data_IF_010360139008
#
_entry.id   IF_010360139008
#
_cell.length_a   1.000
_cell.length_b   1.000
_cell.length_c   1.000
_cell.angle_alpha   90.00
_cell.angle_beta   90.00
_cell.angle_gamma   90.00
#
_symmetry.space_group_name_H-M   'P 1'
#
loop_
_entity.id
_entity.type
_entity.pdbx_description
1 polymer ?
#
# COMPACT_ATOMS: atom_id res chain seq x y z
N UNK A 1 -14.11 4.75 37.18
CA UNK A 1 -12.92 5.59 36.63
C UNK A 1 -13.51 7.04 38.24
N UNK A 2 -12.45 6.96 39.12
CA UNK A 2 -13.07 8.06 40.02
C UNK A 2 -12.44 9.79 39.84
N UNK A 3 -13.52 10.47 40.14
CA UNK A 3 -13.31 12.05 39.73
C UNK A 3 -12.67 12.53 37.88
N UNK A 4 -13.59 11.87 37.25
CA UNK A 4 -13.22 11.73 36.00
C UNK A 4 -13.60 13.20 35.37
N UNK A 5 -12.09 13.49 35.13
CA UNK A 5 -12.33 15.27 33.94
C UNK A 5 -11.85 14.93 32.60
N UNK A 6 -11.97 16.16 31.98
CA UNK A 6 -11.60 16.50 30.53
C UNK A 6 -10.26 16.76 30.58
N UNK A 7 -9.65 16.39 29.59
CA UNK A 7 -7.90 16.08 29.46
C UNK A 7 -7.82 17.61 28.50
N UNK A 8 -8.62 18.21 28.27
CA UNK A 8 -8.44 19.61 27.61
C UNK A 8 -8.95 20.79 28.54
N UNK A 9 -9.95 20.85 29.35
CA UNK A 9 -10.81 22.17 29.57
C UNK A 9 -11.08 21.70 30.71
N UNK A 10 -10.02 20.68 31.64
CA UNK A 10 -10.28 19.91 33.11
C UNK A 10 -11.64 19.66 34.02
N UNK A 11 -12.84 20.60 33.22
CA UNK A 11 -14.65 20.55 33.36
C UNK A 11 -14.77 19.22 33.97
N UNK A 12 -15.46 19.21 34.67
CA UNK A 12 -16.02 18.12 35.69
C UNK A 12 -17.53 17.29 34.10
N UNK A 13 -17.32 16.22 33.34
CA UNK A 13 -18.43 15.91 33.02
C UNK A 13 -19.60 15.80 33.48
N UNK A 14 -20.73 15.79 32.73
CA UNK A 14 -22.03 16.07 33.37
C UNK A 14 -23.07 14.60 32.52
N UNK A 15 -23.35 13.49 33.90
CA UNK A 15 -23.74 12.42 33.75
C UNK A 15 -25.35 12.87 32.83
N UNK A 16 -25.80 12.24 31.51
CA UNK A 16 -27.33 12.37 31.44
C UNK A 16 -27.62 10.88 31.10
N UNK A 17 -28.96 10.46 31.04
CA UNK A 17 -29.73 9.40 30.54
C UNK A 17 -29.99 9.57 29.21
N UNK A 18 -30.19 8.38 28.92
CA UNK A 18 -30.85 8.38 27.27
C UNK A 18 -30.82 6.68 26.88
N UNK A 19 -32.33 6.46 25.94
CA UNK A 19 -32.50 5.56 25.43
C UNK A 19 -31.55 5.38 24.26
N UNK A 20 -31.39 4.02 24.18
CA UNK A 20 -30.44 3.66 23.19
C UNK A 20 -30.87 2.39 22.62
N UNK A 21 -30.69 1.92 21.55
CA UNK A 21 -30.87 0.70 21.01
C UNK A 21 -29.86 -0.15 20.81
N UNK A 22 -29.68 -1.58 21.11
CA UNK A 22 -28.46 -2.04 21.19
C UNK A 22 -28.33 -3.46 20.30
N UNK A 23 -27.36 -3.85 19.14
CA UNK A 23 -27.17 -4.31 18.69
C UNK A 23 -27.08 -6.13 19.38
N UNK A 24 -27.44 -6.89 19.20
CA UNK A 24 -27.09 -8.25 19.72
C UNK A 24 -26.43 -9.17 19.61
N UNK A 25 -25.33 -8.47 19.93
CA UNK A 25 -23.90 -9.10 19.36
C UNK A 25 -23.70 -10.33 20.27
N UNK A 26 -24.08 -10.55 21.17
CA UNK A 26 -23.71 -11.66 22.46
C UNK A 26 -24.60 -12.79 21.91
N UNK A 27 -25.28 -12.93 20.51
CA UNK A 27 -26.21 -13.98 20.01
C UNK A 27 -25.37 -14.27 18.96
N UNK A 28 -24.58 -13.87 18.50
CA UNK A 28 -23.28 -14.21 17.45
C UNK A 28 -21.79 -14.91 17.89
N UNK A 29 -22.11 -15.09 19.27
CA UNK A 29 -20.46 -15.41 19.81
C UNK A 29 -20.05 -16.88 19.42
N UNK A 30 -21.23 -17.59 19.10
CA UNK A 30 -20.53 -19.11 18.78
C UNK A 30 -19.74 -19.26 16.83
N UNK A 31 -20.87 -18.45 16.05
CA UNK A 31 -20.78 -18.20 14.86
C UNK A 31 -19.54 -17.29 15.15
N UNK A 32 -19.26 -16.34 15.27
CA UNK A 32 -18.25 -15.66 15.19
C UNK A 32 -16.72 -16.52 15.73
N UNK A 33 -16.91 -17.11 16.73
CA UNK A 33 -15.50 -18.07 16.88
C UNK A 33 -15.47 -19.06 16.52
N UNK A 34 -16.45 -20.14 15.44
CA UNK A 34 -16.29 -20.82 14.48
C UNK A 34 -15.57 -20.41 13.40
N UNK A 35 -16.01 -18.87 13.26
CA UNK A 35 -15.41 -18.14 11.48
C UNK A 35 -13.72 -18.14 12.13
N UNK A 36 -13.73 -17.37 13.25
CA UNK A 36 -12.42 -17.18 13.65
C UNK A 36 -11.21 -17.68 13.56
N UNK A 37 -11.99 -19.47 14.15
CA UNK A 37 -11.41 -20.46 14.22
C UNK A 37 -11.10 -21.18 13.14
N UNK A 38 -11.54 -21.56 12.52
CA UNK A 38 -11.85 -21.92 10.90
C UNK A 38 -10.97 -21.10 9.97
N UNK A 39 -10.84 -19.74 10.11
CA UNK A 39 -9.74 -18.97 8.77
C UNK A 39 -8.56 -19.01 9.21
N UNK A 40 -7.95 -19.54 8.26
CA UNK A 40 -6.37 -19.65 9.05
C UNK A 40 -5.30 -18.12 7.71
N UNK A 41 -6.43 -17.76 6.89
CA UNK A 41 -6.03 -16.48 6.06
C UNK A 41 -5.72 -15.38 7.33
N UNK A 42 -6.50 -15.13 9.13
CA UNK A 42 -6.61 -14.59 9.57
C UNK A 42 -4.83 -14.45 10.06
N UNK A 43 -4.63 -12.90 10.81
CA UNK A 43 -3.15 -12.91 11.53
C UNK A 43 -3.02 -13.66 12.69
N UNK A 44 -2.88 -14.72 13.11
CA UNK A 44 -2.53 -15.23 14.53
C UNK A 44 -2.69 -14.63 15.72
N UNK A 45 -2.13 -13.83 15.93
CA UNK A 45 -1.67 -13.04 17.33
C UNK A 45 -3.11 -12.03 16.84
N UNK A 46 -3.56 -11.19 16.06
CA UNK A 46 -4.92 -10.54 16.05
C UNK A 46 -5.98 -12.06 16.43
N UNK A 47 -6.32 -13.01 15.91
CA UNK A 47 -7.14 -13.65 15.76
C UNK A 47 -6.99 -14.46 17.51
N UNK A 48 -6.06 -14.44 17.77
CA UNK A 48 -5.98 -15.12 19.52
C UNK A 48 -6.30 -14.50 20.22
N UNK A 49 -5.98 -13.07 19.84
CA UNK A 49 -6.18 -11.99 20.51
C UNK A 49 -7.65 -11.45 20.89
N UNK A 50 -8.49 -11.52 19.84
CA UNK A 50 -9.68 -11.23 19.77
C UNK A 50 -10.59 -12.56 20.20
N UNK A 51 -10.26 -13.86 19.81
CA UNK A 51 -10.65 -14.96 20.41
C UNK A 51 -10.77 -14.79 21.77
N UNK A 52 -9.78 -14.27 23.05
CA UNK A 52 -9.99 -13.62 24.43
C UNK A 52 -10.93 -13.03 24.50
N UNK A 53 -11.39 -12.18 23.55
CA UNK A 53 -13.15 -10.95 23.96
C UNK A 53 -13.82 -12.01 23.67
N UNK A 54 -14.02 -12.74 22.66
CA UNK A 54 -15.21 -14.01 22.33
C UNK A 54 -15.72 -14.96 23.57
N UNK A 55 -14.15 -15.64 23.93
CA UNK A 55 -14.11 -16.49 25.29
C UNK A 55 -14.54 -15.46 27.01
N UNK A 56 -14.16 -14.64 26.91
CA UNK A 56 -14.83 -13.89 28.18
C UNK A 56 -16.07 -13.15 28.02
N UNK A 57 -16.93 -13.33 26.81
CA UNK A 57 -18.26 -12.83 26.74
C UNK A 57 -18.62 -11.47 26.41
N UNK A 58 -19.02 -11.72 25.34
CA UNK A 58 -19.24 -10.11 24.30
C UNK A 58 -20.75 -9.61 24.74
N UNK A 59 -20.18 -8.46 24.86
CA UNK A 59 -21.54 -7.36 25.56
C UNK A 59 -22.26 -7.06 24.08
N UNK A 60 -23.52 -6.57 24.23
CA UNK A 60 -24.34 -6.02 23.42
C UNK A 60 -24.18 -4.60 22.92
N UNK A 61 -23.86 -3.99 21.62
CA UNK A 61 -23.11 -2.75 21.50
C UNK A 61 -24.22 -1.95 20.99
N UNK A 62 -24.10 -0.20 22.03
CA UNK A 62 -24.52 0.55 21.53
C UNK A 62 -24.99 0.82 19.84
N UNK A 63 -25.85 0.51 19.25
CA UNK A 63 -25.61 1.59 17.72
C UNK A 63 -26.69 2.75 17.31
N UNK A 64 -26.63 3.49 18.64
CA UNK A 64 -27.56 4.60 18.50
C UNK A 64 -26.87 6.17 19.34
N UNK A 65 -26.96 7.21 19.00
CA UNK A 65 -26.77 8.32 19.51
C UNK A 65 -28.02 8.94 19.43
N UNK A 66 -28.29 10.00 20.56
CA UNK A 66 -29.03 11.14 20.83
C UNK A 66 -28.02 12.42 20.13
N UNK A 67 -27.95 12.43 18.71
CA UNK A 67 -27.56 13.82 17.94
C UNK A 67 -28.59 13.64 16.62
N UNK A 68 -29.07 15.10 16.67
CA UNK A 68 -30.03 15.03 15.46
C UNK A 68 -29.21 15.32 13.94
N UNK A 69 -27.77 14.89 13.97
CA UNK A 69 -27.09 14.47 12.25
C UNK A 69 -26.51 13.43 12.51
N UNK A 70 -26.77 12.44 11.69
CA UNK A 70 -26.10 11.68 11.18
C UNK A 70 -27.83 10.36 10.05
N UNK A 71 -27.32 9.19 9.92
CA UNK A 71 -28.91 8.25 9.59
C UNK A 71 -29.93 8.10 10.99
N UNK A 72 -30.99 8.53 10.38
CA UNK A 72 -31.85 8.54 11.52
C UNK A 72 -32.53 6.92 11.48
N UNK A 73 -32.92 6.47 12.95
CA UNK A 73 -33.57 5.25 13.01
C UNK A 73 -34.68 5.19 12.13
N UNK A 74 -34.67 3.95 11.41
CA UNK A 74 -36.05 3.87 10.54
C UNK A 74 -37.73 3.77 11.27
N UNK A 75 -37.87 4.72 12.36
CA UNK A 75 -38.75 4.88 13.10
C UNK A 75 -39.41 5.95 13.75
N UNK A 76 -40.64 6.44 13.40
CA UNK A 76 -41.09 7.88 13.71
C UNK A 76 -40.65 8.06 15.22
N UNK A 77 -41.29 6.78 16.20
CA UNK A 77 -41.28 7.46 17.59
C UNK A 77 -40.16 7.74 18.30
N UNK A 78 -38.60 7.50 17.30
CA UNK A 78 -37.34 8.06 17.98
C UNK A 78 -36.52 8.58 17.33
N UNK A 79 -36.25 9.39 17.89
CA UNK A 79 -35.36 10.85 17.43
C UNK A 79 -34.29 10.37 18.00
N UNK A 80 -33.64 9.51 17.88
CA UNK A 80 -32.24 9.16 17.64
C UNK A 80 -31.49 8.80 16.21
N UNK A 81 -29.95 8.97 15.81
CA UNK A 81 -29.18 8.62 14.63
C UNK A 81 -28.54 6.99 15.10
N UNK A 82 -28.07 6.61 14.27
CA UNK A 82 -27.04 5.29 14.14
C UNK A 82 -26.15 5.97 14.32
N UNK A 83 -25.31 4.79 15.19
CA UNK A 83 -23.77 5.27 15.25
C UNK A 83 -23.22 5.25 13.54
N UNK A 84 -22.21 6.00 13.78
CA UNK A 84 -21.35 6.00 12.64
C UNK A 84 -20.78 4.38 12.01
N UNK A 85 -20.32 4.09 13.24
CA UNK A 85 -19.26 2.68 13.18
C UNK A 85 -20.50 1.09 12.67
N UNK A 86 -21.71 1.67 13.02
CA UNK A 86 -22.90 0.88 12.68
C UNK A 86 -22.97 1.01 11.08
N UNK A 87 -23.21 2.31 10.85
CA UNK A 87 -23.46 2.29 8.87
C UNK A 87 -22.58 2.34 8.24
N UNK A 88 -21.33 3.18 8.72
CA UNK A 88 -20.17 2.91 7.87
C UNK A 88 -19.89 1.63 7.42
N UNK A 89 -20.04 0.52 8.28
CA UNK A 89 -19.74 -1.02 7.97
C UNK A 89 -20.21 -1.11 6.46
N UNK A 90 -21.18 -0.39 6.20
CA UNK A 90 -22.50 -1.19 4.99
C UNK A 90 -21.89 -0.26 3.87
N UNK A 91 -20.65 0.19 3.75
CA UNK A 91 -20.05 1.32 2.21
C UNK A 91 -18.77 0.35 1.86
N UNK A 92 -18.97 -0.72 2.42
CA UNK A 92 -18.03 -2.11 1.78
C UNK A 92 -19.04 -2.05 0.63
N UNK A 93 -20.02 -3.20 1.21
CA UNK A 93 -21.34 -4.08 0.35
C UNK A 93 -21.61 -2.57 -0.57
N UNK A 94 -22.30 -1.76 -0.14
CA UNK A 94 -22.95 -0.77 -1.17
C UNK A 94 -22.13 -0.38 -1.98
N UNK A 95 -20.77 0.58 -1.96
CA UNK A 95 -19.91 0.37 -3.04
C UNK A 95 -19.43 -0.25 -3.91
N UNK A 96 -19.29 -1.12 -3.39
CA UNK A 96 -19.03 -2.71 -4.48
C UNK A 96 -20.19 -2.76 -5.36
N UNK A 97 -21.68 -2.91 -4.93
CA UNK A 97 -22.62 -2.96 -5.34
C UNK A 97 -22.90 -1.95 -6.61
N UNK A 98 -23.03 -0.82 -6.18
CA UNK A 98 -22.75 -0.20 -7.27
C UNK A 98 -22.11 0.15 -8.39
N UNK A 99 -20.86 -0.09 -8.07
CA UNK A 99 -19.54 0.32 -9.12
C UNK A 99 -20.05 -0.78 -9.85
N UNK A 100 -20.43 -2.12 -9.36
CA UNK A 100 -20.38 -3.95 -10.67
C UNK A 100 -21.83 -3.44 -11.05
N UNK A 101 -23.15 -2.72 -10.64
CA UNK A 101 -23.76 -2.15 -11.36
C UNK A 101 -23.60 -1.97 -12.38
N UNK A 102 -22.70 -0.43 -12.15
CA UNK A 102 -22.44 0.19 -13.49
C UNK A 102 -21.64 -0.10 -14.74
N UNK A 103 -21.37 -2.01 -13.76
CA UNK A 103 -20.61 -2.85 -15.39
C UNK A 103 -21.24 -3.54 -15.52
N UNK A 104 -23.00 -3.76 -15.03
CA UNK A 104 -23.71 -4.66 -15.99
C UNK A 104 -23.26 -6.16 -15.45
N UNK A 105 -22.70 -6.17 -14.01
CA UNK A 105 -22.18 -7.31 -13.18
C UNK A 105 -23.18 -7.50 -11.91
N UNK A 106 -23.44 -8.75 -11.72
CA UNK A 106 -24.12 -9.00 -10.11
C UNK A 106 -23.29 -8.97 -9.12
N UNK A 107 -23.32 -7.72 -8.56
CA UNK A 107 -22.83 -7.36 -7.25
C UNK A 107 -22.90 -8.55 -6.25
N UNK A 108 -23.73 -9.16 -5.84
CA UNK A 108 -24.12 -9.90 -4.86
C UNK A 108 -23.26 -11.37 -4.87
N UNK A 109 -23.52 -11.67 -6.38
CA UNK A 109 -22.70 -12.77 -6.54
C UNK A 109 -21.17 -12.69 -6.68
N UNK A 110 -20.89 -11.61 -7.34
CA UNK A 110 -19.45 -10.79 -7.30
C UNK A 110 -18.70 -11.41 -5.59
N UNK A 111 -19.21 -10.15 -4.86
CA UNK A 111 -19.07 -10.42 -3.62
C UNK A 111 -18.83 -11.94 -3.18
N UNK A 112 -19.87 -12.53 -3.04
CA UNK A 112 -19.52 -13.92 -2.40
C UNK A 112 -18.50 -14.90 -3.27
N UNK A 113 -18.48 -14.58 -3.97
CA UNK A 113 -16.74 -15.22 -5.03
C UNK A 113 -16.29 -14.59 -4.73
N UNK A 114 -15.83 -13.16 -4.97
CA UNK A 114 -14.13 -12.72 -4.86
C UNK A 114 -13.37 -13.38 -3.26
N UNK A 115 -12.51 -12.85 -3.34
CA UNK A 115 -11.57 -13.16 -2.67
C UNK A 115 -11.70 -11.52 -1.57
N UNK A 116 -12.05 -11.66 -0.38
CA UNK A 116 -12.45 -10.12 0.54
C UNK A 116 -10.72 -10.30 1.30
N UNK A 117 -10.46 -9.05 1.11
CA UNK A 117 -9.31 -8.11 1.45
C UNK A 117 -9.67 -6.75 2.22
N UNK A 118 -9.38 -6.67 3.47
CA UNK A 118 -9.77 -5.53 4.57
C UNK A 118 -8.74 -5.36 5.36
N UNK A 119 -7.78 -4.27 4.30
CA UNK A 119 -7.05 -3.61 5.26
C UNK A 119 -7.33 -2.47 6.10
N UNK A 120 -6.54 -3.14 7.35
CA UNK A 120 -7.28 -2.13 8.78
C UNK A 120 -6.05 -1.35 9.62
N UNK A 121 -6.34 -0.89 10.28
CA UNK A 121 -5.59 -0.27 11.42
C UNK A 121 -6.01 -1.48 12.84
N UNK A 122 -5.41 -1.11 13.56
CA UNK A 122 -4.92 -1.76 15.17
C UNK A 122 -6.47 -1.18 15.67
N UNK A 123 -6.83 0.13 15.57
CA UNK A 123 -7.50 0.64 16.42
C UNK A 123 -9.10 0.44 15.86
N UNK A 124 -8.88 -0.27 14.76
CA UNK A 124 -10.70 -1.13 14.52
C UNK A 124 -10.56 -2.31 14.27
N UNK A 125 -10.00 -3.57 14.75
CA UNK A 125 -9.97 -4.55 14.69
C UNK A 125 -11.28 -5.19 15.78
N UNK A 126 -11.77 -4.46 16.76
CA UNK A 126 -13.16 -4.77 17.10
C UNK A 126 -14.22 -4.52 16.15
N UNK A 127 -14.30 -3.23 15.58
CA UNK A 127 -15.36 -3.27 14.43
C UNK A 127 -14.90 -4.71 13.16
N UNK A 128 -13.73 -5.04 12.65
CA UNK A 128 -13.73 -5.81 11.32
C UNK A 128 -13.59 -7.08 11.78
N UNK A 129 -13.60 -7.83 12.92
CA UNK A 129 -12.98 -8.79 13.63
C UNK A 129 -14.60 -8.95 14.37
N UNK A 130 -15.41 -8.41 14.63
CA UNK A 130 -16.67 -9.03 15.45
C UNK A 130 -17.73 -8.08 14.89
N UNK A 131 -17.97 -6.57 15.11
CA UNK A 131 -19.19 -6.10 14.73
C UNK A 131 -19.83 -6.39 13.17
N UNK A 132 -18.72 -5.91 12.22
CA UNK A 132 -18.83 -6.31 10.81
C UNK A 132 -19.20 -7.94 10.30
N UNK A 133 -18.39 -8.68 10.97
CA UNK A 133 -18.73 -10.07 10.64
C UNK A 133 -20.34 -10.65 11.28
N UNK A 134 -20.62 -9.61 12.88
CA UNK A 134 -22.18 -10.28 13.08
C UNK A 134 -22.85 -9.59 12.39
N UNK A 135 -23.15 -8.67 11.84
CA UNK A 135 -23.94 -7.95 11.02
C UNK A 135 -23.99 -8.72 9.89
N UNK A 136 -23.05 -8.94 8.71
CA UNK A 136 -23.11 -10.05 7.71
C UNK A 136 -23.91 -11.64 7.99
N UNK A 137 -23.45 -11.96 9.55
CA UNK A 137 -24.25 -13.06 9.67
C UNK A 137 -25.59 -13.13 9.98
N UNK A 138 -26.40 -11.76 10.93
CA UNK A 138 -27.38 -11.52 10.90
C UNK A 138 -28.11 -11.48 9.49
N UNK A 139 -27.57 -10.79 9.05
CA UNK A 139 -28.31 -10.82 7.29
C UNK A 139 -28.34 -12.15 6.55
N UNK A 140 -27.34 -13.25 6.84
CA UNK A 140 -26.97 -13.89 6.31
C UNK A 140 -27.08 -13.90 4.91
N UNK A 141 -26.71 -12.68 3.93
CA UNK A 141 -26.69 -12.68 2.49
C UNK A 141 -25.27 -12.53 1.91
N UNK A 142 -24.04 -12.30 2.38
CA UNK A 142 -22.87 -11.05 2.55
C UNK A 142 -21.87 -12.53 3.08
N UNK A 143 -20.82 -12.90 2.69
CA UNK A 143 -19.72 -13.54 3.11
C UNK A 143 -19.08 -12.53 3.81
N UNK A 144 -18.31 -13.15 4.89
CA UNK A 144 -17.33 -12.71 5.66
C UNK A 144 -15.89 -12.85 4.98
N UNK A 145 -15.26 -11.48 5.56
CA UNK A 145 -13.69 -11.22 4.84
C UNK A 145 -12.82 -12.55 4.99
N UNK A 146 -12.17 -12.73 3.70
CA UNK A 146 -11.03 -13.60 4.06
C UNK A 146 -10.02 -13.59 4.48
N UNK A 147 -9.63 -12.24 4.76
CA UNK A 147 -8.44 -11.24 4.85
C UNK A 147 -8.82 -10.16 5.58
N UNK A 148 -8.47 -9.86 6.75
CA UNK A 148 -8.20 -8.98 7.34
C UNK A 148 -7.10 -8.36 7.36
N UNK A 149 -6.02 -8.26 7.18
CA UNK A 149 -4.91 -7.78 6.86
C UNK A 149 -4.62 -6.40 7.87
N UNK A 150 -4.15 -6.47 8.87
CA UNK A 150 -4.30 -5.67 10.53
C UNK A 150 -2.68 -4.83 10.84
N UNK A 151 -2.91 -3.45 10.31
CA UNK A 151 -1.59 -2.78 10.95
C UNK A 151 -1.44 -2.00 12.04
N UNK A 152 0.04 -1.56 12.38
CA UNK A 152 -0.36 -0.75 13.23
C UNK A 152 -0.24 0.63 12.86
N UNK A 153 -0.50 1.54 14.14
CA UNK A 153 -0.15 3.26 13.70
C UNK A 153 1.05 3.54 13.14
N UNK A 154 0.78 4.13 12.47
CA UNK A 154 1.66 5.39 11.80
C UNK A 154 1.85 6.26 12.90
N UNK A 155 3.32 6.54 13.55
CA UNK A 155 4.09 7.91 14.07
C UNK A 155 4.29 8.93 13.46
N UNK A 156 4.43 10.51 13.97
CA UNK A 156 5.57 11.05 12.83
C UNK A 156 6.40 11.40 14.01
N UNK A 157 7.65 11.42 13.42
CA UNK A 157 8.84 11.92 14.83
C UNK A 157 8.76 11.73 16.05
N UNK A 158 8.47 10.24 16.05
CA UNK A 158 8.12 9.65 17.57
C UNK A 158 7.14 9.93 18.00
N UNK A 159 5.96 10.78 17.59
CA UNK A 159 4.69 11.07 18.07
C UNK A 159 3.29 10.88 17.20
N UNK A 160 2.43 10.56 18.12
CA UNK A 160 1.23 10.19 17.39
C UNK A 160 0.56 11.38 16.57
N UNK A 161 -0.08 11.26 15.46
CA UNK A 161 -0.76 12.75 14.80
C UNK A 161 -1.98 13.26 15.38
N UNK A 162 -1.66 14.48 15.70
CA UNK A 162 -2.80 15.34 16.24
C UNK A 162 -2.86 16.29 15.12
N UNK A 163 -4.36 16.50 14.81
CA UNK A 163 -4.63 17.63 14.28
C UNK A 163 -4.99 19.10 15.12
N UNK A 164 -5.46 18.98 16.88
CA UNK A 164 -5.24 19.92 17.54
C UNK A 164 -3.83 20.24 17.93
N UNK A 165 -3.37 19.63 17.93
CA UNK A 165 -1.83 20.18 18.64
C UNK A 165 -0.67 20.35 16.97
N UNK A 166 -1.32 20.48 15.92
CA UNK A 166 -0.82 20.49 14.46
C UNK A 166 0.01 19.88 14.31
N UNK A 167 0.03 18.30 14.77
CA UNK A 167 1.27 17.58 14.50
C UNK A 167 0.84 16.66 13.62
N UNK A 168 1.32 16.83 11.92
CA UNK A 168 0.04 15.97 11.21
C UNK A 168 1.20 16.79 9.81
N UNK A 169 1.48 15.85 8.61
CA UNK A 169 1.57 16.02 7.31
C UNK A 169 -0.07 16.04 6.75
N UNK A 170 -0.04 17.31 6.01
CA UNK A 170 -0.91 17.83 4.87
C UNK A 170 -1.06 17.27 4.15
N UNK A 171 -1.60 16.16 3.36
CA UNK A 171 -0.90 15.70 2.10
C UNK A 171 -1.30 16.68 0.95
N UNK A 172 -2.37 17.30 0.96
CA UNK A 172 -2.14 18.71 -0.13
C UNK A 172 -0.62 19.10 0.18
N UNK A 173 -0.12 19.45 1.14
CA UNK A 173 0.62 20.56 0.87
C UNK A 173 2.24 19.38 1.10
N UNK A 174 2.44 18.18 1.56
CA UNK A 174 3.26 16.87 0.98
C UNK A 174 3.29 17.30 -0.51
N UNK A 175 2.34 16.57 -1.35
CA UNK A 175 2.06 16.67 -2.63
C UNK A 175 2.87 17.94 -3.72
N UNK A 176 2.56 18.80 -2.65
CA UNK A 176 2.88 20.39 -3.23
C UNK A 176 4.45 20.25 -3.51
N UNK A 177 5.19 19.55 -2.49
CA UNK A 177 6.78 19.49 -2.51
C UNK A 177 7.22 18.13 -2.67
N UNK A 178 6.39 16.94 -2.84
CA UNK A 178 6.75 16.00 -3.53
C UNK A 178 6.05 14.91 -3.94
N UNK A 179 6.86 14.69 -5.28
CA UNK A 179 5.85 13.46 -5.89
C UNK A 179 5.00 12.50 -5.17
N UNK A 180 4.16 12.31 -5.49
CA UNK A 180 3.29 11.02 -4.57
C UNK A 180 3.93 10.14 -4.99
N UNK A 181 4.72 9.37 -5.59
CA UNK A 181 5.34 8.07 -5.44
C UNK A 181 6.35 8.07 -4.56
N UNK A 182 6.98 9.25 -4.15
CA UNK A 182 7.73 9.25 -2.96
C UNK A 182 7.43 8.71 -1.25
N UNK A 183 6.30 9.22 -1.88
CA UNK A 183 4.85 9.05 -0.56
C UNK A 183 4.96 7.45 -0.37
N UNK A 184 4.62 7.09 -1.14
CA UNK A 184 3.86 5.29 -1.54
C UNK A 184 5.03 4.40 -1.09
N UNK A 185 5.98 4.97 -2.07
CA UNK A 185 7.35 4.02 -1.97
C UNK A 185 7.86 3.99 -0.29
N UNK A 186 8.58 5.32 0.06
CA UNK A 186 8.50 5.13 1.77
C UNK A 186 7.55 4.55 2.40
N UNK A 187 6.10 4.85 2.47
CA UNK A 187 4.86 4.01 3.17
C UNK A 187 5.09 2.01 3.26
N UNK A 188 5.38 1.80 1.63
CA UNK A 188 5.42 0.46 1.33
C UNK A 188 6.72 0.03 2.43
N UNK A 189 7.99 0.84 2.20
CA UNK A 189 9.06 0.58 2.31
C UNK A 189 9.08 0.28 4.12
N UNK A 190 8.25 0.85 5.42
CA UNK A 190 8.55 1.04 6.52
C UNK A 190 7.16 0.20 6.97
N UNK A 191 6.01 -0.03 6.27
CA UNK A 191 5.12 -1.28 7.12
C UNK A 191 5.15 -2.16 6.60
N UNK A 192 5.52 -3.23 8.07
CA UNK A 192 5.33 -4.76 7.95
C UNK A 192 4.27 -4.91 7.66
N UNK A 193 3.98 -6.42 7.67
CA UNK A 193 3.17 -7.35 8.16
C UNK A 193 2.65 -7.50 9.48
N UNK A 194 2.61 -6.68 10.38
CA UNK A 194 2.31 -6.70 11.52
C UNK A 194 1.98 -5.51 12.67
N UNK A 195 1.45 -5.44 13.73
CA UNK A 195 0.80 -4.58 14.47
C UNK A 195 1.63 -3.80 15.36
N UNK A 196 2.96 -3.61 14.79
CA UNK A 196 3.74 -2.71 15.10
C UNK A 196 3.88 -1.06 15.11
N UNK A 197 3.37 0.01 15.67
CA UNK A 197 3.45 1.18 15.15
C UNK A 197 5.14 1.28 14.51
N UNK A 198 4.86 2.23 13.38
CA UNK A 198 5.79 2.40 12.41
C UNK A 198 5.55 3.59 12.51
N UNK A 199 7.02 4.57 12.32
CA UNK A 199 7.59 5.87 12.91
C UNK A 199 7.60 6.45 11.06
N UNK A 200 6.67 7.33 10.76
CA UNK A 200 7.34 8.26 9.69
C UNK A 200 8.33 9.18 10.40
N UNK A 201 9.72 9.36 9.98
CA UNK A 201 10.59 9.85 10.24
C UNK A 201 11.02 10.88 9.04
N UNK A 202 11.04 12.43 8.79
CA UNK A 202 11.33 13.24 7.68
C UNK A 202 13.17 12.65 6.78
N UNK A 203 13.86 12.10 8.03
CA UNK A 203 15.02 11.99 7.53
C UNK A 203 16.22 10.34 6.86
N UNK A 204 15.18 9.64 7.84
CA UNK A 204 15.11 7.96 7.27
C UNK A 204 13.87 8.67 5.69
N UNK A 205 13.04 9.28 5.48
CA UNK A 205 12.23 9.29 4.26
C UNK A 205 13.21 10.18 3.20
N UNK A 206 13.84 10.63 4.05
CA UNK A 206 14.85 11.20 2.43
C UNK A 206 15.90 10.39 2.84
N UNK A 207 16.10 10.09 3.40
CA UNK A 207 17.23 8.52 3.14
C UNK A 207 17.22 7.74 2.46
N UNK A 208 15.68 7.36 2.32
CA UNK A 208 15.40 6.27 2.04
C UNK A 208 14.95 6.33 0.20
N UNK A 209 14.65 7.43 -0.29
CA UNK A 209 14.09 8.20 -1.28
C UNK A 209 15.70 8.76 -2.45
N UNK A 210 16.80 9.14 -1.45
CA UNK A 210 18.11 9.26 -2.13
C UNK A 210 19.06 8.31 -2.62
N UNK A 211 18.89 7.15 -1.26
CA UNK A 211 19.58 5.61 -1.66
C UNK A 211 19.02 5.38 -2.27
N UNK A 212 17.50 4.54 -2.37
CA UNK A 212 16.68 3.62 -2.72
C UNK A 212 16.52 3.84 -3.94
N UNK A 213 15.47 5.09 -4.01
CA UNK A 213 15.14 5.74 -5.23
C UNK A 213 16.33 5.92 -6.46
N UNK A 214 16.59 7.40 -5.95
CA UNK A 214 17.54 8.07 -6.69
C UNK A 214 18.81 7.46 -7.13
N UNK A 215 19.79 6.54 -5.95
CA UNK A 215 21.22 6.09 -6.10
C UNK A 215 21.10 5.13 -6.58
N UNK A 216 19.77 3.90 -6.48
CA UNK A 216 19.83 2.52 -6.74
C UNK A 216 18.87 2.42 -8.14
N UNK A 217 17.94 2.72 -8.38
CA UNK A 217 16.79 2.36 -9.17
C UNK A 217 17.10 3.42 -10.42
N UNK A 218 16.74 4.57 -10.22
CA UNK A 218 17.15 6.08 -10.98
C UNK A 218 18.82 5.95 -11.22
N UNK A 219 19.57 5.50 -10.90
CA UNK A 219 20.67 5.40 -11.85
C UNK A 219 20.92 4.63 -12.28
N UNK A 220 20.24 3.29 -11.79
CA UNK A 220 20.69 2.03 -12.96
C UNK A 220 19.51 2.67 -13.76
N UNK A 221 18.47 2.64 -14.45
CA UNK A 221 17.21 3.15 -14.94
C UNK A 221 18.05 4.98 -16.47
N UNK A 222 18.72 5.08 -15.39
CA UNK A 222 19.09 6.52 -16.09
C UNK A 222 20.83 6.02 -16.91
N UNK A 223 21.54 5.54 -16.61
CA UNK A 223 22.63 4.69 -17.28
C UNK A 223 22.33 3.72 -18.39
N UNK A 224 21.89 3.19 -17.88
CA UNK A 224 20.96 1.99 -19.33
C UNK A 224 20.55 2.72 -20.49
N UNK A 225 19.72 3.63 -20.02
CA UNK A 225 18.78 4.22 -21.28
C UNK A 225 19.73 4.97 -21.79
N UNK A 226 21.05 5.86 -21.11
CA UNK A 226 21.72 6.89 -21.51
C UNK A 226 22.76 6.31 -22.50
N UNK A 227 23.23 4.80 -21.84
CA UNK A 227 24.08 4.14 -23.18
C UNK A 227 23.61 3.45 -24.33
N UNK A 228 22.71 2.88 -23.80
CA UNK A 228 21.69 3.01 -25.39
C UNK A 228 21.97 3.92 -26.19
N UNK A 229 21.07 5.51 -25.77
CA UNK A 229 21.06 6.41 -26.44
C UNK A 229 22.10 6.80 -27.15
N UNK A 230 23.59 6.82 -26.32
CA UNK A 230 24.44 7.92 -26.80
C UNK A 230 25.60 6.75 -27.42
N UNK A 231 25.52 5.37 -27.18
CA UNK A 231 26.04 4.61 -28.13
C UNK A 231 25.63 3.66 -29.48
N UNK A 232 24.24 3.52 -29.23
CA UNK A 232 23.69 2.85 -29.81
C UNK A 232 22.24 3.56 -30.99
N UNK A 233 22.45 4.95 -31.02
CA UNK A 233 21.80 5.85 -31.76
C UNK A 233 20.07 5.74 -31.28
N UNK A 234 20.07 5.41 -29.42
CA UNK A 234 18.30 4.88 -29.05
C UNK A 234 18.31 3.37 -29.21
N UNK A 235 19.23 2.57 -30.23
CA UNK A 235 18.61 1.87 -30.86
C UNK A 235 19.31 0.38 -29.76
N UNK A 236 18.14 -0.90 -29.23
CA UNK A 236 18.37 -2.03 -28.53
C UNK A 236 19.37 -3.05 -29.47
N UNK A 237 21.06 -2.90 -28.81
CA UNK A 237 21.87 -3.21 -29.55
C UNK A 237 21.09 -5.25 -29.81
N UNK A 238 21.79 -5.62 -30.73
CA UNK A 238 21.73 -7.06 -30.83
C UNK A 238 22.93 -7.63 -29.99
N UNK A 239 22.64 -8.88 -29.28
CA UNK A 239 23.54 -9.38 -28.45
C UNK A 239 24.64 -9.87 -29.05
N UNK A 240 25.23 -10.04 -28.75
CA UNK A 240 26.49 -10.87 -29.27
C UNK A 240 27.41 -12.44 -28.81
N UNK A 241 26.16 -12.46 -27.68
CA UNK A 241 27.05 -13.80 -27.02
C UNK A 241 26.77 -13.57 -25.70
N UNK A 242 26.25 -14.87 -24.88
CA UNK A 242 26.23 -15.08 -23.42
C UNK A 242 27.01 -15.57 -22.85
N UNK A 243 28.39 -15.10 -21.84
CA UNK A 243 29.03 -15.73 -20.88
C UNK A 243 28.26 -16.43 -19.65
N UNK A 244 28.60 -16.92 -19.08
CA UNK A 244 28.17 -17.53 -17.72
C UNK A 244 27.42 -16.04 -16.66
N UNK A 245 28.17 -15.00 -16.42
CA UNK A 245 27.18 -13.96 -15.96
C UNK A 245 26.19 -13.65 -16.45
N UNK A 246 26.19 -13.73 -17.86
CA UNK A 246 24.85 -13.29 -18.18
C UNK A 246 23.84 -14.04 -18.44
N UNK A 247 24.16 -15.52 -18.51
CA UNK A 247 22.75 -16.27 -18.02
C UNK A 247 22.82 -15.95 -16.28
N UNK A 248 23.64 -15.97 -15.93
CA UNK A 248 23.27 -15.49 -14.45
C UNK A 248 22.30 -14.78 -13.96
N UNK A 249 23.02 -13.86 -15.15
CA UNK A 249 21.82 -12.05 -14.70
C UNK A 249 20.36 -12.45 -15.05
N UNK A 250 20.68 -13.14 -16.47
CA UNK A 250 18.72 -13.11 -17.11
C UNK A 250 17.82 -14.27 -17.11
N UNK A 251 18.55 -15.23 -15.71
CA UNK A 251 17.76 -16.21 -14.81
C UNK A 251 17.38 -15.40 -13.67
N UNK A 252 18.14 -14.21 -12.77
CA UNK A 252 17.86 -13.94 -11.91
C UNK A 252 16.51 -12.96 -12.20
N UNK A 253 16.98 -12.11 -13.47
CA UNK A 253 15.81 -10.94 -13.74
C UNK A 253 14.17 -11.77 -14.45
N UNK A 254 14.40 -13.51 -14.91
CA UNK A 254 13.24 -13.92 -15.36
C UNK A 254 12.42 -15.02 -13.49
N UNK A 255 13.47 -14.91 -13.08
CA UNK A 255 12.72 -15.21 -11.58
C UNK A 255 12.59 -13.83 -10.85
N UNK A 256 12.30 -13.17 -10.84
CA UNK A 256 12.25 -11.72 -10.27
C UNK A 256 10.57 -11.74 -9.99
N UNK A 257 9.93 -11.93 -11.10
CA UNK A 257 8.29 -11.68 -11.00
C UNK A 257 7.58 -12.43 -10.14
N UNK A 258 8.32 -14.15 -9.74
CA UNK A 258 8.02 -15.14 -9.29
C UNK A 258 7.81 -14.50 -6.83
N UNK A 259 9.31 -14.03 -7.19
CA UNK A 259 9.99 -13.83 -5.89
C UNK A 259 9.13 -12.52 -5.00
N UNK A 260 8.82 -11.54 -6.31
CA UNK A 260 7.55 -10.45 -5.66
C UNK A 260 6.42 -11.12 -5.71
N UNK A 261 5.66 -11.54 -6.61
CA UNK A 261 4.76 -12.07 -6.42
C UNK A 261 3.91 -12.84 -5.46
N UNK A 262 4.98 -13.56 -4.85
CA UNK A 262 5.18 -14.53 -3.64
C UNK A 262 5.20 -13.82 -2.31
N UNK A 263 6.01 -12.61 -2.50
CA UNK A 263 5.70 -11.71 -1.43
C UNK A 263 4.43 -10.52 -1.05
N UNK A 264 4.07 -10.57 -2.20
CA UNK A 264 2.48 -9.76 -2.87
C UNK A 264 1.40 -10.46 -1.66
N UNK A 265 1.29 -12.04 -2.22
CA UNK A 265 0.72 -12.79 -2.37
C UNK A 265 0.75 -13.42 -0.47
N UNK A 266 1.69 -13.62 0.25
CA UNK A 266 1.80 -12.73 1.65
C UNK A 266 1.52 -11.68 2.56
N UNK A 267 1.23 -11.08 1.70
CA UNK A 267 0.82 -9.44 2.34
C UNK A 267 1.97 -9.43 2.73
N UNK A 268 2.64 -9.20 2.07
CA UNK A 268 4.36 -8.75 2.65
C UNK A 268 4.76 -7.51 1.76
N UNK A 269 4.28 -6.37 1.93
CA UNK A 269 4.19 -5.73 1.07
C UNK A 269 5.86 -5.10 0.91
N UNK A 270 6.31 -4.62 2.11
CA UNK A 270 7.69 -4.42 2.48
C UNK A 270 8.75 -5.08 1.71
N UNK A 271 8.53 -6.52 1.77
CA UNK A 271 9.65 -7.48 1.82
C UNK A 271 9.49 -7.89 -0.22
N UNK A 272 8.16 -7.44 -1.04
CA UNK A 272 8.09 -7.80 -2.39
C UNK A 272 9.20 -6.26 -2.47
N UNK A 273 8.66 -4.83 -1.81
CA UNK A 273 9.45 -3.76 -2.37
C UNK A 273 11.29 -3.95 -1.96
N UNK A 274 11.55 -4.33 -1.22
CA UNK A 274 13.25 -5.14 -0.77
C UNK A 274 13.58 -6.12 -1.88
N UNK A 275 12.33 -7.18 -2.36
CA UNK A 275 13.00 -7.82 -3.38
C UNK A 275 13.15 -7.17 -5.24
N UNK A 276 12.26 -5.97 -5.12
CA UNK A 276 12.80 -5.06 -6.34
C UNK A 276 14.09 -4.24 -6.19
N UNK A 277 14.34 -3.81 -5.12
CA UNK A 277 15.65 -3.12 -4.65
C UNK A 277 17.03 -3.50 -4.60
N UNK A 278 16.69 -5.18 -4.15
CA UNK A 278 17.72 -6.21 -4.55
C UNK A 278 17.88 -7.11 -5.98
N UNK A 279 17.77 -6.82 -6.36
CA UNK A 279 16.90 -6.72 -7.68
C UNK A 279 18.02 -5.96 -8.26
N UNK A 280 17.67 -4.72 -8.95
CA UNK A 280 17.91 -3.58 -9.14
C UNK A 280 19.27 -3.10 -8.53
N UNK A 281 19.97 -3.56 -7.19
CA UNK A 281 21.10 -3.36 -7.39
C UNK A 281 21.74 -4.60 -7.86
N UNK A 282 21.88 -5.57 -8.12
CA UNK A 282 21.97 -6.87 -8.66
C UNK A 282 22.43 -6.46 -10.53
N UNK A 283 21.58 -5.85 -10.86
CA UNK A 283 21.40 -4.96 -12.17
C UNK A 283 22.40 -3.84 -11.92
N UNK A 284 22.47 -3.00 -10.95
CA UNK A 284 23.92 -2.16 -11.23
C UNK A 284 24.73 -2.74 -11.15
N UNK A 285 24.98 -4.14 -9.89
CA UNK A 285 26.27 -4.86 -9.74
C UNK A 285 26.95 -5.32 -11.49
N UNK A 286 26.07 -6.30 -11.80
CA UNK A 286 26.01 -6.56 -13.14
C UNK A 286 26.88 -5.55 -14.12
N UNK A 287 26.09 -4.21 -14.42
CA UNK A 287 26.17 -3.23 -14.98
C UNK A 287 27.77 -2.78 -14.79
N UNK A 288 28.12 -2.42 -13.88
CA UNK A 288 29.64 -2.24 -13.26
C UNK A 288 30.68 -3.45 -13.67
N UNK A 289 30.50 -5.18 -13.55
CA UNK A 289 30.86 -5.49 -13.82
C UNK A 289 31.75 -5.86 -15.34
N UNK A 290 30.51 -5.52 -16.47
CA UNK A 290 30.36 -5.99 -17.53
C UNK A 290 30.89 -4.39 -18.29
N UNK A 291 31.24 -3.30 -17.77
CA UNK A 291 31.71 -2.15 -18.30
C UNK A 291 31.40 -1.36 -19.49
N UNK A 292 30.22 -1.49 -19.57
CA UNK A 292 29.42 -0.90 -21.40
C UNK A 292 30.03 0.21 -22.11
N UNK A 293 31.20 0.69 -20.85
CA UNK A 293 32.04 2.08 -21.72
C UNK A 293 32.94 1.89 -21.57
N UNK A 294 33.58 0.85 -21.91
CA UNK A 294 35.07 0.15 -21.87
C UNK A 294 34.70 -0.42 -23.66
N UNK A 295 34.36 -1.30 -24.07
CA UNK A 295 34.09 -1.38 -25.16
C UNK A 295 32.44 -1.61 -25.79
N UNK A 296 32.11 -1.36 -27.70
CA UNK A 296 31.05 -1.44 -27.99
C UNK A 296 30.53 -3.24 -28.38
N UNK A 297 31.52 -3.96 -28.35
CA UNK A 297 30.83 -5.09 -28.67
C UNK A 297 30.55 -5.73 -27.56
N UNK A 298 31.49 -5.72 -26.50
CA UNK A 298 30.40 -6.00 -24.91
C UNK A 298 29.96 -5.69 -24.24
N UNK A 299 29.73 -4.34 -24.78
CA UNK A 299 28.52 -3.69 -24.39
C UNK A 299 27.16 -4.54 -24.88
N UNK A 300 26.91 -4.98 -26.07
CA UNK A 300 25.55 -5.49 -26.90
C UNK A 300 25.03 -6.24 -25.85
N UNK A 301 25.83 -7.24 -25.56
CA UNK A 301 24.82 -8.30 -24.44
C UNK A 301 24.51 -7.33 -23.10
N UNK A 302 24.89 -7.08 -22.38
CA UNK A 302 24.95 -6.30 -21.53
C UNK A 302 23.68 -4.83 -21.45
N UNK A 303 23.67 -4.38 -22.79
CA UNK A 303 22.76 -2.96 -22.83
C UNK A 303 21.39 -4.07 -23.52
N UNK A 304 21.30 -4.93 -23.52
CA UNK A 304 19.98 -5.83 -24.67
C UNK A 304 19.44 -6.56 -23.49
N UNK A 305 20.21 -7.14 -22.15
CA UNK A 305 19.83 -7.46 -21.10
C UNK A 305 19.31 -6.28 -20.23
N UNK A 306 20.20 -5.27 -20.07
CA UNK A 306 19.55 -4.23 -19.18
C UNK A 306 18.01 -3.38 -19.04
N UNK A 307 17.87 -3.22 -21.12
CA UNK A 307 16.94 -2.61 -21.64
C UNK A 307 15.96 -3.75 -20.98
N UNK A 308 15.96 -4.88 -20.97
CA UNK A 308 15.07 -5.95 -21.23
C UNK A 308 14.67 -5.89 -19.20
N UNK A 309 15.60 -5.71 -18.55
CA UNK A 309 15.69 -5.52 -16.74
C UNK A 309 15.00 -4.57 -16.73
N UNK A 310 14.76 -3.42 -17.11
CA UNK A 310 14.37 -1.84 -17.13
C UNK A 310 12.51 -2.29 -17.22
N UNK A 311 12.33 -2.76 -18.54
CA UNK A 311 11.17 -3.43 -18.64
C UNK A 311 10.20 -4.72 -17.56
N UNK A 312 11.11 -5.11 -16.97
CA UNK A 312 10.84 -5.78 -16.04
C UNK A 312 10.53 -5.22 -14.51
N UNK A 313 11.42 -4.03 -14.31
CA UNK A 313 11.21 -3.13 -13.39
C UNK A 313 10.12 -2.09 -13.28
N UNK A 314 9.46 -2.11 -14.59
CA UNK A 314 8.67 -0.77 -15.03
C UNK A 314 7.02 -1.60 -14.39
N UNK A 315 7.09 -2.98 -14.48
CA UNK A 315 6.00 -3.69 -14.25
C UNK A 315 6.03 -4.34 -12.95
N UNK A 316 7.20 -4.50 -12.18
CA UNK A 316 7.54 -4.73 -10.94
C UNK A 316 7.57 -3.47 -9.73
N UNK A 317 7.79 -2.32 -10.65
CA UNK A 317 7.53 -0.89 -9.73
C UNK A 317 6.41 -0.44 -9.57
N UNK A 318 5.46 -0.81 -10.55
CA UNK A 318 3.97 -0.34 -10.95
C UNK A 318 3.23 -0.24 -9.57
N UNK A 319 3.46 -1.49 -8.80
CA UNK A 319 2.11 -1.24 -8.26
C UNK A 319 2.68 -0.60 -6.66
N UNK A 320 3.76 0.05 -6.67
CA UNK A 320 4.59 1.08 -5.73
C UNK A 320 4.62 2.31 -6.15
N UNK A 321 5.46 2.71 -7.21
CA UNK A 321 5.28 3.36 -7.87
C UNK A 321 4.88 4.03 -9.28
N UNK A 322 3.60 4.03 -9.54
CA UNK A 322 2.78 3.83 -10.52
C UNK A 322 3.10 5.03 -11.84
N UNK A 323 2.99 6.10 -11.30
CA UNK A 323 3.70 7.17 -12.20
C UNK A 323 4.75 7.42 -12.79
N UNK A 324 5.97 6.96 -11.80
CA UNK A 324 7.65 6.46 -12.08
C UNK A 324 7.36 5.12 -13.17
N UNK A 325 6.90 4.08 -12.51
CA UNK A 325 6.77 3.14 -13.33
C UNK A 325 6.22 2.98 -15.21
N UNK A 326 5.26 4.10 -15.66
CA UNK A 326 4.55 4.81 -16.53
C UNK A 326 5.74 5.78 -17.07
N UNK A 327 6.46 6.62 -16.64
CA UNK A 327 7.02 7.20 -17.03
C UNK A 327 8.49 6.42 -17.97
N UNK A 328 8.81 5.15 -17.44
CA UNK A 328 9.88 4.08 -17.60
C UNK A 328 8.94 3.47 -19.22
N UNK A 329 7.86 2.94 -18.81
CA UNK A 329 7.28 2.29 -19.68
C UNK A 329 7.49 3.05 -20.63
N UNK A 330 6.77 4.60 -20.27
CA UNK A 330 6.93 5.61 -22.32
C UNK A 330 8.55 5.92 -22.83
N UNK A 331 9.73 5.92 -21.80
CA UNK A 331 10.67 6.11 -22.19
C UNK A 331 11.40 4.70 -22.28
N UNK A 332 10.72 3.73 -22.28
CA UNK A 332 11.19 2.35 -23.31
C UNK A 332 10.43 2.35 -24.52
N UNK A 333 9.76 3.18 -24.63
CA UNK A 333 9.08 2.83 -26.57
C UNK A 333 7.68 1.67 -25.68
N UNK A 334 7.18 1.82 -25.32
CA UNK A 334 6.68 0.31 -25.12
C UNK A 334 5.14 0.78 -25.25
N UNK A 335 4.37 -0.41 -26.40
CA UNK A 335 2.79 0.19 -26.34
C UNK A 335 1.85 0.13 -24.97
N UNK A 336 1.14 1.11 -25.26
CA UNK A 336 0.26 1.30 -24.68
C UNK A 336 0.13 1.90 -22.74
N UNK A 337 -0.61 1.00 -21.87
CA UNK A 337 0.02 1.59 -20.09
C UNK A 337 0.85 0.50 -19.75
N UNK A 338 1.73 0.46 -18.69
CA UNK A 338 2.29 -0.25 -17.80
C UNK A 338 0.91 -0.43 -16.67
N UNK A 339 0.07 -0.35 -16.42
CA UNK A 339 -1.43 -0.75 -15.78
C UNK A 339 -1.99 -1.31 -16.43
N UNK A 340 -1.76 -1.67 -17.60
CA UNK A 340 -2.41 -3.06 -18.90
C UNK A 340 -1.65 -3.44 -18.98
N UNK A 341 -0.38 -3.60 -18.65
CA UNK A 341 1.04 -4.75 -18.48
C UNK A 341 0.40 -6.11 -17.74
N UNK A 342 0.56 -7.61 -18.09
CA UNK A 342 0.26 -8.73 -17.09
C UNK A 342 1.47 -9.02 -16.22
N UNK A 343 1.25 -9.13 -15.35
CA UNK A 343 2.45 -9.91 -14.15
C UNK A 343 3.24 -10.81 -14.68
N UNK A 344 3.06 -11.53 -15.58
CA UNK A 344 3.70 -12.69 -16.01
C UNK A 344 4.73 -12.31 -17.24
N UNK A 345 4.66 -10.84 -17.62
CA UNK A 345 5.16 -10.41 -19.04
C UNK A 345 6.47 -10.24 -18.12
N UNK A 346 6.77 -9.81 -16.73
CA UNK A 346 7.67 -9.40 -16.22
C UNK A 346 8.43 -10.67 -15.86
N UNK A 347 8.09 -11.80 -16.39
CA UNK A 347 9.52 -13.05 -16.46
C UNK A 347 9.60 -13.61 -17.96
N UNK A 348 9.74 -12.19 -18.82
CA UNK A 348 10.28 -12.35 -19.98
C UNK A 348 11.26 -11.17 -20.31
N UNK A 349 11.58 -11.51 -21.23
CA UNK A 349 12.59 -10.82 -22.11
C UNK A 349 11.44 -10.41 -24.03
N UNK A 350 11.20 -9.31 -23.24
CA UNK A 350 9.99 -8.95 -24.60
C UNK A 350 10.47 -7.72 -25.17
N UNK A 351 12.01 -7.13 -24.74
CA UNK A 351 12.60 -6.03 -25.79
C UNK A 351 13.05 -6.68 -26.67
N UNK A 352 13.08 -6.78 -28.16
CA UNK A 352 14.02 -7.24 -28.69
C UNK A 352 15.25 -6.57 -29.29
N UNK A 353 15.60 -6.94 -29.91
CA UNK A 353 16.92 -6.38 -30.80
C UNK A 353 16.16 -5.12 -32.03
N UNK A 354 16.92 -4.05 -31.87
CA UNK A 354 16.77 -3.24 -32.80
C UNK A 354 15.17 -2.36 -32.89
N UNK A 355 14.55 -2.83 -31.36
CA UNK A 355 14.03 -1.83 -30.50
C UNK A 355 14.15 -0.39 -30.39
N UNK A 356 13.43 0.92 -30.66
CA UNK A 356 14.11 2.25 -30.12
C UNK A 356 13.35 2.68 -28.95
N UNK A 357 14.70 3.25 -28.28
CA UNK A 357 14.03 4.16 -27.22
C UNK A 357 13.50 5.28 -27.12
N UNK A 358 12.89 6.07 -26.54
CA UNK A 358 12.73 7.23 -26.33
C UNK A 358 14.15 7.71 -25.83
N UNK A 359 14.46 9.43 -26.00
CA UNK A 359 14.90 10.02 -25.43
C UNK A 359 15.18 10.28 -23.69
N UNK A 360 16.25 9.73 -23.36
CA UNK A 360 16.41 9.01 -21.29
C UNK A 360 15.90 10.59 -20.80
N UNK A 361 15.15 10.33 -19.85
CA UNK A 361 14.95 11.59 -18.82
C UNK A 361 15.26 10.88 -17.80
N UNK A 362 15.74 11.81 -16.75
CA UNK A 362 15.61 11.64 -15.27
C UNK A 362 14.46 11.50 -14.47
N UNK A 363 14.18 10.40 -14.25
CA UNK A 363 13.06 9.71 -13.41
C UNK A 363 12.82 10.08 -12.08
N UNK A 364 13.89 10.42 -10.89
CA UNK A 364 13.39 10.42 -9.79
C UNK A 364 14.64 11.73 -9.30
N UNK A 365 13.98 12.96 -8.75
CA UNK A 365 14.78 13.49 -8.10
C UNK A 365 15.58 13.42 -7.08
N UNK A 366 16.84 14.08 -6.21
CA UNK A 366 17.44 14.22 -4.96
C UNK A 366 16.95 14.74 -3.78
N UNK A 367 16.10 14.84 -3.23
CA UNK A 367 15.32 15.52 -1.88
C UNK A 367 17.09 16.03 -1.57
N UNK A 368 16.43 17.62 -1.11
CA UNK A 368 17.69 18.44 -0.51
C UNK A 368 17.36 18.88 1.10
N UNK A 369 17.87 18.84 1.69
CA UNK A 369 18.08 18.88 3.74
C UNK A 369 17.36 19.90 3.61
N UNK A 370 17.30 21.17 3.19
CA UNK A 370 16.75 22.32 3.21
C UNK A 370 14.77 21.57 3.33
N UNK A 371 14.68 21.18 1.84
CA UNK A 371 13.90 20.81 1.78
C UNK A 371 12.65 19.71 2.93
N UNK A 372 13.51 19.08 3.38
CA UNK A 372 13.01 18.40 4.74
C UNK A 372 12.78 19.30 5.86
N UNK A 373 14.07 20.45 6.23
CA UNK A 373 14.18 21.06 7.04
C UNK A 373 12.52 21.66 6.94
N UNK A 374 12.32 22.34 5.79
CA UNK A 374 11.39 23.22 5.55
C UNK A 374 9.97 22.44 6.52
N UNK A 375 9.41 21.55 6.09
CA UNK A 375 8.49 20.42 6.58
C UNK A 375 8.86 20.09 7.93
N UNK A 376 9.64 19.85 8.63
CA UNK A 376 10.15 19.96 9.90
C UNK A 376 9.31 21.47 10.89
N UNK A 377 9.39 22.10 10.10
CA UNK A 377 9.72 23.36 10.47
C UNK A 377 7.76 23.90 10.82
N UNK A 378 7.07 23.19 10.46
CA UNK A 378 6.16 22.82 10.13
C UNK A 378 4.83 22.37 11.56
N UNK A 379 5.66 21.72 11.92
CA UNK A 379 5.14 20.59 12.98
C UNK A 379 5.14 21.47 13.89
N UNK A 380 3.90 21.35 14.62
CA UNK A 380 3.46 21.79 15.83
C UNK A 380 3.28 23.49 15.83
N UNK A 381 3.41 24.37 14.61
CA UNK A 381 3.16 25.74 14.76
C UNK A 381 1.95 25.88 13.88
N UNK A 382 1.24 27.50 14.89
CA UNK A 382 -0.34 27.62 14.12
C UNK A 382 0.55 27.91 12.74
N UNK A 383 -0.11 27.74 11.58
CA UNK A 383 0.03 27.99 10.36
C UNK A 383 -0.86 29.57 10.57
N UNK A 384 -0.36 30.64 9.97
CA UNK A 384 -1.16 31.85 9.85
C UNK A 384 -2.43 31.50 9.23
N UNK A 385 -3.45 32.11 9.45
CA UNK A 385 -5.01 32.31 9.03
C UNK A 385 -5.07 32.20 7.29
#
# INVERSE_FOLDING_TARGET
MLNPRCAICCQVPVSRESDHYFFKLSRFTEQLRSWLIGNDNLQSEVRNYVLRWVEGGLQDWDITRDIPWGVPIPREDVKASLYLWFDNHLCYISTALKVLQGRSLDGKSFWNSAKLYHFIGKDIVYHHYLFLPAMRLGVGEYKLPDYLPTRGHIMLQGRKFSKSRKWYISLREFLASFPADYLRYYLCAITPYSQVDVNFDWDDFEGRINNELVANIGNFIHRALTFIDTRFGGEVPTPTGYGSDDREYEAALLGAAGKVEGKLGEIEIEKALKAIVELTSLCNQYFQRKKPWADAEAARTCLYLSCNALRILAILLEPFVPNSAETLWAQLNQPGSVHDARWHEASQLLIRAGHRIQKPKVLFRKIEPQEIQRQKDKLGRSQPP
#
